data_IF_338746718870
#
_entry.id   IF_338746718870
#
_cell.length_a   1.000
_cell.length_b   1.000
_cell.length_c   1.000
_cell.angle_alpha   90.00
_cell.angle_beta   90.00
_cell.angle_gamma   90.00
#
_symmetry.space_group_name_H-M   'P 1'
#
loop_
_entity.id
_entity.type
_entity.pdbx_description
1 polymer ?
#
# COMPACT_ATOMS: atom_id res chain seq x y z
N UNK A 1 -4.02 -14.50 12.02
CA UNK A 1 -4.62 -15.45 10.98
C UNK A 1 -3.56 -16.76 10.70
N UNK A 2 -4.05 -17.76 10.50
CA UNK A 2 -3.32 -18.87 10.44
C UNK A 2 -2.37 -18.79 9.30
N UNK A 3 -1.20 -19.45 8.92
CA UNK A 3 -0.28 -19.33 8.13
C UNK A 3 -0.98 -20.11 6.76
N UNK A 4 -2.12 -21.19 6.88
CA UNK A 4 -2.72 -21.72 6.07
C UNK A 4 -3.78 -21.28 5.38
N UNK A 5 -4.27 -19.97 5.55
CA UNK A 5 -5.17 -19.48 4.74
C UNK A 5 -4.79 -19.16 3.47
N UNK A 6 -5.55 -19.40 2.29
CA UNK A 6 -5.22 -19.22 1.33
C UNK A 6 -4.38 -17.81 0.34
N UNK A 7 -5.05 -16.70 1.09
CA UNK A 7 -4.52 -15.34 0.91
C UNK A 7 -3.89 -15.02 2.27
N UNK A 8 -2.84 -15.41 2.87
CA UNK A 8 -1.76 -15.25 4.07
C UNK A 8 -0.88 -14.59 3.35
N UNK A 9 0.08 -15.79 2.25
CA UNK A 9 1.35 -14.59 1.45
C UNK A 9 1.01 -13.89 0.77
N UNK A 10 0.12 -13.46 0.07
CA UNK A 10 -0.52 -12.24 -0.58
C UNK A 10 -0.55 -10.83 0.44
N UNK A 11 -2.17 -11.31 1.70
CA UNK A 11 -1.76 -10.28 2.31
C UNK A 11 -0.45 -9.86 3.34
N UNK A 12 0.01 -10.81 3.68
CA UNK A 12 2.02 -10.59 4.51
C UNK A 12 2.30 -9.78 2.97
N UNK A 13 2.75 -10.00 1.91
CA UNK A 13 3.14 -9.35 1.01
C UNK A 13 2.96 -7.40 0.59
N UNK A 14 1.80 -7.34 1.02
CA UNK A 14 0.63 -6.09 0.64
C UNK A 14 1.54 -5.30 2.29
N UNK A 15 1.05 -6.46 3.23
CA UNK A 15 1.47 -5.58 4.62
C UNK A 15 2.69 -5.04 4.90
N UNK A 16 3.85 -6.17 3.75
CA UNK A 16 5.25 -5.54 4.25
C UNK A 16 5.38 -4.46 2.70
N UNK A 17 5.11 -4.45 1.92
CA UNK A 17 4.92 -3.46 0.39
C UNK A 17 4.65 -1.94 1.20
N UNK A 18 3.22 -2.36 2.22
CA UNK A 18 2.72 -0.61 2.87
C UNK A 18 3.49 -0.46 3.91
N UNK A 19 3.98 -1.44 4.79
CA UNK A 19 5.25 -1.12 5.76
C UNK A 19 6.78 0.00 5.14
N UNK A 20 7.12 -0.62 4.20
CA UNK A 20 7.61 0.27 3.15
C UNK A 20 7.08 1.84 3.03
N UNK A 21 6.23 1.73 1.79
CA UNK A 21 5.71 2.78 1.44
C UNK A 21 5.55 3.85 3.04
N UNK A 22 5.09 3.73 3.83
CA UNK A 22 4.75 4.25 5.25
C UNK A 22 6.02 4.62 5.90
N UNK A 23 7.23 3.79 5.85
CA UNK A 23 8.77 4.13 6.05
C UNK A 23 8.98 5.30 5.22
N UNK A 24 8.90 5.14 4.08
CA UNK A 24 9.14 6.27 2.79
C UNK A 24 8.81 7.58 3.12
N UNK A 25 7.67 7.41 3.19
CA UNK A 25 6.62 8.91 3.62
C UNK A 25 7.06 9.66 4.91
N UNK A 26 6.71 8.44 6.18
CA UNK A 26 7.86 9.14 7.58
C UNK A 26 9.50 10.06 6.86
N UNK A 27 9.78 9.27 6.21
CA UNK A 27 11.30 9.74 6.25
C UNK A 27 11.00 11.61 5.16
N UNK A 28 10.78 11.32 3.88
CA UNK A 28 10.31 12.61 3.67
C UNK A 28 9.56 13.96 4.21
N UNK A 29 8.79 12.98 4.94
CA UNK A 29 7.58 14.01 6.05
C UNK A 29 8.83 14.60 7.34
N UNK A 30 9.85 13.85 7.52
CA UNK A 30 10.69 14.26 8.90
C UNK A 30 12.04 14.95 8.45
N UNK A 31 12.86 14.57 6.92
CA UNK A 31 13.26 15.54 6.27
C UNK A 31 13.15 17.12 6.11
N UNK A 32 11.76 17.17 5.50
CA UNK A 32 11.67 18.41 5.67
C UNK A 32 11.20 19.14 6.41
N UNK A 33 10.35 18.67 7.46
CA UNK A 33 10.50 18.97 8.97
C UNK A 33 11.66 19.93 9.30
N UNK A 34 12.65 19.05 9.39
CA UNK A 34 14.14 19.23 10.20
C UNK A 34 14.38 20.35 9.38
N UNK A 35 14.65 20.08 8.24
CA UNK A 35 15.16 21.10 7.32
C UNK A 35 14.49 22.50 7.17
N UNK A 36 13.28 22.69 7.08
CA UNK A 36 13.02 23.90 6.77
C UNK A 36 11.64 24.28 8.02
N UNK A 37 11.75 23.60 9.20
CA UNK A 37 10.53 23.84 10.19
C UNK A 37 9.21 23.76 9.99
N UNK A 38 8.99 23.15 8.55
CA UNK A 38 7.05 22.96 8.15
C UNK A 38 6.88 21.77 8.00
N UNK A 39 5.65 21.95 7.97
CA UNK A 39 4.94 19.93 7.58
C UNK A 39 5.05 19.81 6.09
N UNK A 40 5.05 18.64 5.51
CA UNK A 40 3.98 18.39 4.19
C UNK A 40 2.84 18.34 4.31
N UNK A 41 1.90 18.87 3.36
CA UNK A 41 0.54 18.39 3.05
C UNK A 41 0.82 16.70 2.40
N UNK A 42 -0.57 16.69 2.62
CA UNK A 42 -1.07 14.94 2.19
C UNK A 42 -0.79 15.14 0.21
N UNK A 43 -0.58 15.97 -0.52
CA UNK A 43 -1.10 15.77 -1.54
C UNK A 43 -0.16 15.55 -2.31
N UNK A 44 1.70 16.84 -1.52
CA UNK A 44 2.81 16.78 -1.57
C UNK A 44 3.37 15.12 -1.15
N UNK A 45 3.29 14.86 -0.17
CA UNK A 45 3.43 13.49 0.13
C UNK A 45 3.23 12.80 -0.75
N UNK A 46 2.16 12.44 -1.30
CA UNK A 46 1.25 11.49 -2.30
C UNK A 46 2.32 11.73 -3.45
N UNK A 47 2.76 12.82 -4.26
CA UNK A 47 3.15 13.03 -5.10
C UNK A 47 4.93 12.40 -5.28
N UNK A 48 5.57 12.91 -3.75
CA UNK A 48 7.02 12.39 -3.52
C UNK A 48 6.35 10.48 -3.73
N UNK A 49 5.71 9.91 -2.97
CA UNK A 49 5.51 8.43 -3.12
C UNK A 49 5.07 7.88 -4.21
N UNK A 50 3.71 8.59 -4.95
CA UNK A 50 2.81 7.21 -5.55
C UNK A 50 3.87 6.83 -6.80
N UNK A 51 4.76 7.12 -7.35
CA UNK A 51 5.98 6.90 -8.26
C UNK A 51 6.69 5.63 -7.69
N UNK A 52 6.21 5.52 -6.52
CA UNK A 52 7.82 4.14 -5.99
C UNK A 52 7.21 2.54 -6.59
N UNK A 53 7.84 1.97 -6.39
CA UNK A 53 7.46 0.18 -6.63
C UNK A 53 6.87 -0.54 -6.22
N UNK A 54 6.46 0.47 -4.61
CA UNK A 54 5.75 -0.32 -3.50
C UNK A 54 4.78 0.27 -3.71
N UNK A 55 3.97 1.22 -3.61
CA UNK A 55 3.45 2.24 -4.03
C UNK A 55 2.51 1.50 -5.12
N UNK A 56 3.14 1.34 -6.55
CA UNK A 56 2.90 0.58 -7.83
C UNK A 56 2.22 -1.14 -7.66
N UNK A 57 3.25 -1.43 -6.75
CA UNK A 57 2.70 -2.73 -6.37
C UNK A 57 1.50 -2.95 -5.24
N UNK A 58 1.13 -1.91 -4.49
CA UNK A 58 0.09 -2.29 -3.95
C UNK A 58 -1.17 -1.95 -4.79
N UNK A 59 -2.33 -2.62 -4.42
CA UNK A 59 -3.68 -2.59 -5.03
C UNK A 59 -3.92 -1.13 -5.20
N UNK A 60 -3.91 -0.38 -6.62
CA UNK A 60 -4.52 0.77 -7.15
C UNK A 60 -5.69 0.48 -7.13
N UNK A 61 -6.56 1.11 -6.16
CA UNK A 61 -8.34 0.92 -6.79
C UNK A 61 -8.78 -0.52 -6.40
N UNK A 62 -9.82 -1.01 -5.87
CA UNK A 62 -10.43 -2.09 -5.97
C UNK A 62 -10.93 -2.21 -7.34
N UNK A 63 -10.09 -3.49 -8.15
CA UNK A 63 -10.98 -3.72 -9.34
C UNK A 63 -11.43 -4.20 -8.54
N UNK A 64 -12.95 -4.15 -9.25
CA UNK A 64 -13.97 -5.15 -9.16
C UNK A 64 -13.89 -6.14 -9.90
N UNK A 65 -12.75 -7.25 -9.16
CA UNK A 65 -12.52 -8.02 -9.72
C UNK A 65 -13.56 -8.87 -9.25
N UNK A 66 -14.58 -9.47 -9.75
CA UNK A 66 -14.63 -10.84 -10.50
C UNK A 66 -15.00 -11.68 -9.06
N UNK A 67 -16.02 -10.87 -8.28
CA UNK A 67 -16.98 -11.87 -7.34
C UNK A 67 -18.05 -13.02 -8.10
N UNK A 68 -17.66 -13.20 -9.76
CA UNK A 68 -18.26 -14.23 -9.94
C UNK A 68 -17.53 -15.18 -10.53
N UNK A 69 -16.31 -15.65 -9.58
CA UNK A 69 -15.61 -16.99 -9.72
C UNK A 69 -15.72 -17.79 -8.32
N UNK A 70 -15.94 -16.65 -7.19
CA UNK A 70 -16.71 -17.86 -6.56
C UNK A 70 -18.46 -17.95 -6.17
N UNK A 71 -18.94 -17.79 -6.96
CA UNK A 71 -20.54 -18.52 -7.36
C UNK A 71 -20.72 -19.08 -8.20
N UNK A 72 -19.85 -19.77 -9.04
CA UNK A 72 -19.94 -21.07 -10.25
C UNK A 72 -19.38 -22.35 -9.73
N UNK A 73 -19.59 -22.46 -8.65
CA UNK A 73 -18.79 -23.86 -7.63
C UNK A 73 -19.84 -24.52 -7.30
N UNK A 74 -21.19 -24.57 -7.58
CA UNK A 74 -22.05 -24.66 -6.16
C UNK A 74 -23.26 -24.98 -7.78
N UNK A 75 -23.09 -25.44 -8.47
CA UNK A 75 -23.82 -26.39 -9.25
C UNK A 75 -23.85 -27.80 -9.44
#
# INVERSE_FOLDING_TARGET
MLPNHPLWSEIDHYAFLSKNLFNLANYHYRQYFFENSQKLSFNQLYHLVSKTSDYLALPTKPKHADNQKIRSGLD
#
